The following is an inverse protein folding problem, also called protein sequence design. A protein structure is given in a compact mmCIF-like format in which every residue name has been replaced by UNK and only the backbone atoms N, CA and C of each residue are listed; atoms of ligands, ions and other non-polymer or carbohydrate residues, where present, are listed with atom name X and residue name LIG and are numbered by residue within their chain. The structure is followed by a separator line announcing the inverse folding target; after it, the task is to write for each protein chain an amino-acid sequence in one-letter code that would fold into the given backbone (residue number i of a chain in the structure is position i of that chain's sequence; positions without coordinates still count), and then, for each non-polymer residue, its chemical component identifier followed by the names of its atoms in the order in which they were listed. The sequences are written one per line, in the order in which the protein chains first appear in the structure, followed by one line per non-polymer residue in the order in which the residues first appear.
data_IF_718175722062
#
_entry.id   IF_718175722062
#
_cell.length_a   1.000
_cell.length_b   1.000
_cell.length_c   1.000
_cell.angle_alpha   90.00
_cell.angle_beta   90.00
_cell.angle_gamma   90.00
#
_symmetry.space_group_name_H-M   'P 1'
#
loop_
_entity.id
_entity.type
_entity.pdbx_description
1 polymer ?
#
# COMPACT_ATOMS: atom_id res chain seq x y z
N UNK A 1 1.17 7.68 9.79
CA UNK A 1 0.73 8.38 8.43
C UNK A 1 1.23 9.77 8.49
N UNK A 2 2.06 10.30 7.03
CA UNK A 2 1.35 12.18 6.87
C UNK A 2 0.15 12.63 7.56
N UNK A 3 0.38 13.59 8.31
CA UNK A 3 -0.85 14.42 8.51
C UNK A 3 -1.01 15.34 7.35
N UNK A 4 -2.56 15.58 7.07
CA UNK A 4 -2.89 15.88 5.74
C UNK A 4 -2.73 15.55 4.75
N UNK A 5 -2.05 14.79 4.40
CA UNK A 5 -1.56 13.81 3.02
C UNK A 5 -3.25 13.44 2.43
N UNK A 6 -4.15 12.93 2.99
CA UNK A 6 -5.33 12.14 2.04
C UNK A 6 -5.90 13.29 1.96
N UNK A 7 -6.27 14.59 2.68
CA UNK A 7 -7.43 15.79 2.44
C UNK A 7 -6.79 16.41 1.17
N UNK A 8 -5.32 16.54 1.28
CA UNK A 8 -4.49 17.32 -0.04
C UNK A 8 -4.86 16.18 -1.15
N UNK A 9 -4.84 14.25 -1.39
CA UNK A 9 -4.90 13.83 -2.28
C UNK A 9 -6.44 14.00 -3.08
N UNK A 10 -7.18 14.25 -1.84
CA UNK A 10 -8.32 14.07 -2.28
C UNK A 10 -9.03 15.49 -3.41
N UNK A 11 -8.22 16.53 -2.58
CA UNK A 11 -8.38 17.32 -3.09
C UNK A 11 -7.86 17.78 -4.76
N UNK A 12 -6.51 17.18 -4.62
CA UNK A 12 -5.71 17.56 -6.05
C UNK A 12 -6.07 16.21 -7.01
N UNK A 13 -6.40 15.12 -6.66
CA UNK A 13 -6.81 13.82 -6.98
C UNK A 13 -8.18 13.18 -6.91
N UNK A 14 -9.25 13.85 -7.33
CA UNK A 14 -10.08 13.48 -6.55
C UNK A 14 -10.48 11.67 -7.05
N UNK A 15 -10.61 11.68 -8.22
CA UNK A 15 -10.02 9.88 -8.35
C UNK A 15 -9.76 8.98 -7.80
N UNK A 16 -8.45 9.31 -7.21
CA UNK A 16 -7.57 8.49 -6.21
C UNK A 16 -8.49 7.91 -5.50
N UNK A 17 -7.83 6.95 -5.35
CA UNK A 17 -8.22 6.04 -3.93
C UNK A 17 -6.99 6.06 -2.99
N UNK A 18 -7.62 6.72 -1.77
CA UNK A 18 -6.18 6.57 -0.84
C UNK A 18 -6.08 5.05 0.13
N UNK A 19 -5.01 5.10 0.07
CA UNK A 19 -4.94 3.26 0.65
C UNK A 19 -3.38 3.86 1.89
N UNK A 20 -3.92 3.75 2.79
CA UNK A 20 -2.56 3.98 3.81
C UNK A 20 -2.12 2.20 3.88
N UNK A 21 -0.60 3.05 4.33
CA UNK A 21 0.32 1.75 3.94
C UNK A 21 0.47 0.78 5.19
N UNK A 22 0.08 -0.53 5.00
CA UNK A 22 -0.35 -1.49 6.04
C UNK A 22 1.27 -1.86 6.54
N UNK A 23 2.36 -1.80 6.10
CA UNK A 23 3.84 -2.36 6.04
C UNK A 23 3.96 -1.53 7.32
N UNK A 24 3.41 0.19 7.77
CA UNK A 24 3.36 1.08 8.20
C UNK A 24 2.88 1.16 9.62
N UNK A 25 1.42 0.67 9.18
CA UNK A 25 0.28 -0.28 10.45
C UNK A 25 0.87 -1.53 11.36
N UNK A 26 1.36 -1.89 10.63
CA UNK A 26 1.90 -3.34 11.06
C UNK A 26 3.25 -2.88 11.92
N UNK A 27 4.39 -2.03 11.64
CA UNK A 27 5.27 -1.63 12.26
C UNK A 27 4.85 -0.86 13.83
N UNK A 28 3.75 -0.27 13.37
CA UNK A 28 2.93 0.60 14.44
C UNK A 28 2.47 -0.16 15.72
N UNK A 29 1.64 -1.22 14.93
CA UNK A 29 1.10 -1.95 15.58
C UNK A 29 2.11 -3.10 16.62
N UNK A 30 2.71 -3.47 16.03
CA UNK A 30 4.26 -4.22 16.67
C UNK A 30 4.73 -3.37 17.78
N UNK A 31 4.74 -2.30 18.18
CA UNK A 31 5.08 -1.25 19.16
C UNK A 31 3.90 -0.84 20.11
N UNK A 32 3.09 -1.11 20.01
CA UNK A 32 1.61 -0.97 20.85
C UNK A 32 1.66 -2.48 22.10
N UNK A 33 2.30 -3.76 21.85
CA UNK A 33 1.77 -4.85 22.25
C UNK A 33 3.57 -4.86 22.90
N UNK A 34 2.92 -6.36 23.66
CA UNK A 34 3.97 -6.91 24.70
C UNK A 34 4.75 -7.77 23.30
N UNK A 35 5.19 -8.00 23.36
CA UNK A 35 7.02 -9.08 22.90
C UNK A 35 5.93 -10.24 22.56
N UNK A 36 5.62 -10.82 23.73
CA UNK A 36 5.40 -11.96 24.39
C UNK A 36 4.19 -12.38 23.30
N UNK A 37 3.16 -11.16 22.65
CA UNK A 37 1.85 -11.35 22.45
C UNK A 37 1.93 -11.23 20.64
N UNK A 38 3.18 -10.45 20.18
CA UNK A 38 3.66 -9.44 19.13
C UNK A 38 3.19 -10.28 17.78
N UNK A 39 4.12 -11.64 18.15
CA UNK A 39 3.88 -12.27 16.96
C UNK A 39 2.55 -13.07 16.48
N UNK A 40 1.68 -13.19 17.51
CA UNK A 40 0.49 -13.87 17.61
C UNK A 40 -0.73 -12.91 17.18
N UNK A 41 -0.35 -11.36 17.28
CA UNK A 41 -1.55 -10.30 17.30
C UNK A 41 -0.90 -10.01 15.51
N UNK A 42 0.13 -10.06 15.46
CA UNK A 42 0.55 -9.45 13.86
C UNK A 42 0.31 -10.34 13.05
N UNK A 43 0.36 -11.73 13.28
CA UNK A 43 -0.32 -12.90 12.44
C UNK A 43 -1.68 -12.71 12.26
N UNK A 44 -2.48 -12.50 13.45
CA UNK A 44 -4.36 -12.26 12.58
C UNK A 44 -4.10 -11.12 12.21
N UNK A 45 -3.56 -9.80 12.52
CA UNK A 45 -4.08 -8.59 11.79
C UNK A 45 -3.76 -8.70 10.03
N UNK A 46 -2.58 -9.94 10.22
CA UNK A 46 -1.80 -10.35 8.39
C UNK A 46 -3.29 -10.95 7.96
N UNK A 47 -3.98 -11.59 9.02
CA UNK A 47 -5.01 -12.55 8.03
C UNK A 47 -6.14 -11.46 7.23
N UNK A 48 -5.98 -10.56 8.05
CA UNK A 48 -7.22 -9.27 7.57
C UNK A 48 -7.14 -9.02 7.07
N UNK A 49 -5.76 -7.92 6.02
CA UNK A 49 -5.21 -7.87 4.98
C UNK A 49 -5.33 -8.38 3.82
N UNK A 50 -5.18 -9.68 4.52
CA UNK A 50 -4.93 -11.39 3.37
C UNK A 50 -5.92 -11.61 2.64
N UNK A 51 -7.17 -11.18 3.56
CA UNK A 51 -8.52 -11.57 2.57
C UNK A 51 -8.69 -11.58 1.69
N UNK A 52 -9.82 -12.50 1.05
CA UNK A 52 -10.22 -12.71 -0.61
C UNK A 52 -10.80 -11.96 -0.59
N UNK A 53 -11.99 -10.95 -0.01
CA UNK A 53 -13.02 -10.24 -0.35
C UNK A 53 -12.76 -8.99 1.23
N UNK A 54 -13.75 -7.94 1.15
CA UNK A 54 -13.92 -7.42 2.02
C UNK A 54 -14.82 -7.88 3.23
N UNK A 55 -15.80 -8.87 2.90
CA UNK A 55 -16.55 -9.58 4.08
C UNK A 55 -15.68 -10.45 4.62
N UNK A 56 -14.96 -10.96 4.37
CA UNK A 56 -13.63 -11.51 4.82
C UNK A 56 -13.10 -11.02 5.78
N UNK A 57 -12.85 -9.60 5.24
CA UNK A 57 -11.64 -8.95 6.07
C UNK A 57 -12.34 -8.48 7.55
N UNK A 58 -13.56 -8.17 7.13
CA UNK A 58 -14.44 -7.42 8.23
C UNK A 58 -14.90 -9.00 9.24
N UNK A 59 -15.09 -9.82 8.78
CA UNK A 59 -15.19 -11.29 9.35
C UNK A 59 -13.91 -11.58 10.63
N UNK A 60 -12.84 -11.44 9.91
CA UNK A 60 -11.12 -11.69 10.61
C UNK A 60 -11.43 -10.51 11.29
N UNK A 61 -11.22 -9.18 11.02
CA UNK A 61 -11.24 -8.37 11.96
C UNK A 61 -12.32 -8.52 13.19
N UNK A 62 -12.58 -8.72 12.78
CA UNK A 62 -14.18 -9.00 14.14
C UNK A 62 -13.75 -9.92 15.22
N UNK A 63 -13.34 -11.20 15.22
CA UNK A 63 -12.28 -12.27 15.21
C UNK A 63 -11.13 -11.77 16.12
N UNK A 64 -10.11 -10.60 15.37
CA UNK A 64 -9.05 -10.27 16.44
C UNK A 64 -9.47 -9.09 17.53
N UNK A 65 -10.71 -8.40 16.88
CA UNK A 65 -11.21 -7.56 18.29
C UNK A 65 -11.58 -8.13 19.05
N UNK A 66 -12.37 -9.72 18.95
CA UNK A 66 -12.78 -10.31 19.79
C UNK A 66 -11.99 -10.78 20.93
N UNK A 67 -10.79 -11.44 20.24
CA UNK A 67 -9.48 -11.96 21.06
C UNK A 67 -8.53 -10.94 21.41
N UNK A 68 -8.21 -9.77 21.44
CA UNK A 68 -7.17 -8.53 21.50
C UNK A 68 -8.15 -7.34 21.97
N UNK A 69 -8.99 -7.22 22.06
CA UNK A 69 -9.75 -5.89 22.49
C UNK A 69 -9.53 -5.45 23.68
N UNK A 70 -9.99 -6.46 24.61
CA UNK A 70 -9.84 -6.48 25.86
C UNK A 70 -8.25 -6.26 26.35
N UNK A 71 -7.53 -6.76 25.84
CA UNK A 71 -6.13 -6.70 26.36
C UNK A 71 -5.16 -5.20 25.88
N UNK A 72 -5.71 -5.10 24.12
CA UNK A 72 -5.08 -4.14 23.52
C UNK A 72 -6.05 -2.90 22.79
N UNK A 73 -7.23 -2.58 23.12
CA UNK A 73 -8.05 -1.76 23.16
C UNK A 73 -7.96 -0.38 22.23
N UNK A 74 -6.88 -0.22 22.70
CA UNK A 74 -6.19 1.52 21.92
C UNK A 74 -5.65 0.70 20.52
N UNK A 75 -4.83 -0.57 20.16
CA UNK A 75 -4.86 -0.93 18.83
C UNK A 75 -5.85 -1.50 18.08
N UNK A 76 -7.30 -1.78 18.58
CA UNK A 76 -7.98 -2.48 17.98
C UNK A 76 -8.59 -1.19 17.66
N UNK A 77 -8.82 0.01 18.48
CA UNK A 77 -9.52 1.53 17.79
C UNK A 77 -8.59 1.99 16.80
N UNK A 78 -7.56 1.99 16.89
CA UNK A 78 -6.37 2.16 15.65
C UNK A 78 -6.83 1.47 14.44
N UNK A 79 -6.65 0.41 14.32
CA UNK A 79 -7.22 -0.12 13.45
C UNK A 79 -8.47 -0.02 12.31
N UNK A 80 -9.51 0.16 13.29
CA UNK A 80 -11.40 0.00 13.20
C UNK A 80 -11.03 1.53 12.32
N UNK A 81 -10.10 2.07 13.43
CA UNK A 81 -10.28 4.07 12.33
C UNK A 81 -9.76 3.83 10.79
N UNK A 82 -9.04 2.70 11.06
CA UNK A 82 -7.79 2.56 9.48
C UNK A 82 -8.30 1.78 8.54
N UNK A 83 -9.33 0.98 9.13
CA UNK A 83 -9.58 -0.24 8.58
C UNK A 83 -9.85 0.26 6.74
N UNK A 84 -11.32 0.96 6.60
CA UNK A 84 -11.48 1.67 5.37
C UNK A 84 -10.26 1.92 4.05
N UNK A 85 -9.17 2.33 4.74
CA UNK A 85 -8.05 2.96 4.19
C UNK A 85 -7.35 1.45 4.11
N UNK A 86 -6.99 0.75 4.94
CA UNK A 86 -5.89 -0.07 5.00
C UNK A 86 -6.62 -1.13 4.05
N UNK A 87 -7.88 -1.42 3.89
CA UNK A 87 -8.62 -2.49 2.88
C UNK A 87 -9.04 -1.83 1.14
N UNK A 88 -8.30 -0.74 1.11
CA UNK A 88 -9.27 0.15 -0.42
C UNK A 88 -8.64 -0.38 -1.52
N UNK A 89 -7.13 -1.04 -1.20
CA UNK A 89 -6.80 -1.77 -2.28
C UNK A 89 -7.22 -3.62 -2.67
N UNK A 90 -8.10 -3.80 -1.95
CA UNK A 90 -9.00 -5.15 -1.98
C UNK A 90 -10.00 -5.46 -3.32
N UNK A 91 -10.37 -3.81 -3.73
CA UNK A 91 -10.70 -3.60 -4.77
C UNK A 91 -9.89 -4.45 -6.34
N UNK A 92 -8.64 -4.44 -6.00
CA UNK A 92 -7.45 -4.92 -7.32
C UNK A 92 -8.31 -6.38 -7.20
N UNK A 93 -7.54 -7.55 -8.58
CA UNK A 93 -7.29 -8.50 -8.24
C UNK A 93 -6.59 -8.91 -7.45
N UNK A 94 -6.42 -10.47 -6.86
CA UNK A 94 -5.92 -11.16 -6.26
C UNK A 94 -4.24 -10.95 -6.26
N UNK A 95 -4.01 -11.37 -7.30
CA UNK A 95 -2.60 -11.55 -8.12
C UNK A 95 -1.60 -10.55 -7.99
N UNK A 96 -2.53 -8.91 -7.97
CA UNK A 96 -1.68 -7.59 -8.14
C UNK A 96 -1.57 -6.90 -6.63
N UNK A 97 -2.23 -7.55 -5.70
CA UNK A 97 -2.76 -7.17 -4.52
C UNK A 97 -1.42 -6.69 -3.44
N UNK A 98 -0.43 -7.60 -3.69
CA UNK A 98 0.84 -7.88 -3.30
C UNK A 98 1.51 -6.56 -3.43
N UNK A 99 1.87 -6.37 -4.70
CA UNK A 99 2.51 -5.13 -5.06
C UNK A 99 2.03 -3.87 -4.13
N UNK A 100 0.79 -3.65 -3.78
CA UNK A 100 0.36 -2.14 -3.27
C UNK A 100 0.47 -2.57 -1.58
N UNK A 101 0.15 -3.52 -0.99
CA UNK A 101 0.33 -3.71 0.78
C UNK A 101 2.03 -4.12 0.95
N UNK A 102 2.88 -4.30 -0.34
CA UNK A 102 4.05 -4.95 0.44
C UNK A 102 4.82 -3.91 0.26
N UNK A 103 5.92 -3.29 1.04
CA UNK A 103 7.04 -2.54 0.36
C UNK A 103 8.30 -2.79 -0.07
N UNK A 104 8.29 -4.14 -0.36
CA UNK A 104 9.62 -4.53 -0.68
C UNK A 104 10.39 -3.93 -1.62
N UNK A 105 9.11 -3.21 -2.70
CA UNK A 105 9.85 -2.40 -4.07
C UNK A 105 10.74 -0.81 -3.48
N UNK A 106 9.64 -0.08 -2.43
CA UNK A 106 10.41 1.05 -2.01
C UNK A 106 11.82 0.43 -1.02
N UNK A 107 11.87 -0.64 -0.39
CA UNK A 107 12.61 -1.08 0.51
C UNK A 107 13.69 -1.77 -0.47
N UNK A 108 13.69 -2.19 -1.97
CA UNK A 108 14.97 -2.34 -2.28
C UNK A 108 15.73 -1.04 -3.07
N UNK A 109 14.48 -0.03 -3.04
CA UNK A 109 14.85 1.65 -3.45
C UNK A 109 15.59 2.13 -2.52
N UNK A 110 15.20 2.04 -1.39
CA UNK A 110 15.79 2.74 -0.22
C UNK A 110 17.35 2.21 0.22
N UNK A 111 17.23 0.80 -0.05
CA UNK A 111 18.28 0.01 0.57
C UNK A 111 19.75 0.37 -0.44
N UNK A 112 19.07 0.40 -1.67
CA UNK A 112 20.50 0.68 -3.15
C UNK A 112 20.82 2.73 -2.69
N UNK A 113 19.79 2.99 -2.38
CA UNK A 113 20.12 5.01 -2.17
C UNK A 113 20.73 4.65 -1.15
N UNK A 114 20.83 4.07 0.33
CA UNK A 114 21.98 3.73 0.95
C UNK A 114 23.19 3.11 1.21
N UNK A 115 23.37 2.24 0.16
CA UNK A 115 24.27 1.78 -0.08
C UNK A 115 25.45 2.59 -0.65
N UNK A 116 25.09 3.09 -1.93
CA UNK A 116 25.62 3.88 -2.44
C UNK A 116 25.95 5.64 -1.90
N UNK A 117 25.42 5.63 -1.06
CA UNK A 117 25.73 6.67 0.12
C UNK A 117 26.42 6.30 1.12
N UNK A 118 26.80 5.21 1.50
CA UNK A 118 27.70 5.00 2.53
C UNK A 118 29.25 5.22 2.44
N UNK A 119 29.71 5.39 1.03
CA UNK A 119 31.01 5.72 1.04
C UNK A 119 31.12 7.03 1.23
N UNK A 120 29.69 7.98 1.27
CA UNK A 120 29.73 9.56 1.09
C UNK A 120 29.23 9.92 2.74
N UNK A 121 30.45 10.58 3.27
CA UNK A 121 30.49 11.15 4.52
C UNK A 121 29.78 12.42 4.91
N UNK A 122 29.68 12.98 4.10
CA UNK A 122 29.07 14.59 3.87
C UNK A 122 29.14 15.18 2.45
N UNK A 123 27.90 15.84 2.12
CA UNK A 123 27.69 16.74 0.70
C UNK A 123 28.18 17.94 1.12
N UNK A 124 28.62 18.75 0.12
CA UNK A 124 29.06 19.89 0.25
C UNK A 124 28.10 21.01 -0.07
N UNK A 125 26.91 20.35 -0.41
CA UNK A 125 25.17 21.58 -0.43
C UNK A 125 24.56 20.66 -0.69
N UNK A 126 22.95 20.85 -0.25
CA UNK A 126 21.90 20.40 -0.75
C UNK A 126 21.83 20.02 -2.26
N UNK A 127 21.74 20.93 -3.23
CA UNK A 127 21.62 20.73 -4.78
C UNK A 127 22.85 19.51 -5.04
N UNK A 128 24.34 19.18 -4.57
CA UNK A 128 25.01 18.56 -4.97
C UNK A 128 24.11 16.90 -4.77
N UNK A 129 23.61 16.63 -3.07
CA UNK A 129 22.86 15.45 -2.75
C UNK A 129 21.66 15.16 -3.64
N UNK A 130 20.46 16.48 -3.81
CA UNK A 130 19.76 16.13 -4.79
C UNK A 130 20.64 15.81 -5.86
N UNK A 131 21.55 15.75 -7.00
CA UNK A 131 22.15 15.70 -8.09
C UNK A 131 22.37 14.33 -8.27
N UNK A 132 22.81 13.68 -6.59
CA UNK A 132 23.52 12.52 -6.58
C UNK A 132 22.25 11.55 -6.36
N UNK A 133 21.35 11.99 -5.96
CA UNK A 133 20.42 11.30 -5.73
C UNK A 133 19.51 10.83 -6.69
N UNK A 134 19.11 11.64 -7.60
CA UNK A 134 18.57 11.98 -9.01
C UNK A 134 19.56 11.12 -10.08
N UNK A 135 20.99 11.01 -10.01
CA UNK A 135 21.61 9.85 -10.77
C UNK A 135 21.33 8.69 -10.27
N UNK A 136 21.18 8.48 -9.00
CA UNK A 136 20.76 7.02 -8.60
C UNK A 136 19.50 6.56 -9.08
N UNK A 137 18.53 7.31 -9.20
CA UNK A 137 17.10 7.04 -9.16
C UNK A 137 16.71 6.93 -10.53
N UNK A 138 17.66 7.77 -11.50
CA UNK A 138 17.46 7.49 -12.85
C UNK A 138 18.09 6.16 -13.46
N UNK A 139 19.34 5.96 -12.96
CA UNK A 139 20.17 4.43 -13.33
C UNK A 139 19.22 3.37 -13.02
N UNK A 140 18.10 3.49 -12.01
CA UNK A 140 17.73 2.89 -10.88
C UNK A 140 16.19 2.46 -12.70
N UNK A 141 15.97 3.56 -12.62
CA UNK A 141 14.31 3.90 -13.71
C UNK A 141 14.47 3.07 -14.99
N UNK A 142 15.61 2.77 -15.37
CA UNK A 142 16.12 2.57 -16.81
C UNK A 142 16.61 0.82 -16.47
N UNK A 143 16.99 0.94 -15.34
CA UNK A 143 16.61 -1.04 -14.83
C UNK A 143 15.34 -1.00 -14.96
N UNK A 144 14.47 -0.65 -14.29
CA UNK A 144 12.83 -0.85 -13.83
C UNK A 144 12.15 -0.66 -15.08
N UNK A 145 12.70 0.08 -16.12
CA UNK A 145 11.98 -0.27 -17.33
C UNK A 145 12.30 -1.51 -18.29
N UNK A 146 13.22 -1.91 -18.39
CA UNK A 146 13.25 -3.57 -18.56
C UNK A 146 12.67 -4.59 -18.11
N UNK A 147 11.98 -4.04 -17.04
CA UNK A 147 11.61 -5.40 -16.09
C UNK A 147 9.29 -5.25 -16.07
N UNK A 148 8.99 -6.48 -16.96
CA UNK A 148 7.93 -6.65 -16.14
C UNK A 148 7.15 -7.06 -15.18
N UNK A 149 6.21 -6.84 -14.44
CA UNK A 149 5.66 -7.08 -13.14
C UNK A 149 5.09 -8.63 -13.45
N UNK A 150 4.99 -9.50 -12.68
CA UNK A 150 4.61 -10.97 -12.32
C UNK A 150 3.45 -10.29 -12.64
N UNK A 151 2.31 -11.58 -13.07
CA UNK A 151 1.23 -11.66 -13.56
C UNK A 151 0.29 -9.77 -14.09
N UNK A 152 1.76 -9.27 -14.78
CA UNK A 152 1.24 -7.57 -15.62
C UNK A 152 0.15 -8.04 -16.38
N UNK A 153 0.17 -9.42 -17.47
CA UNK A 153 -0.53 -9.30 -18.30
C UNK A 153 -2.19 -9.81 -17.90
N UNK A 154 -2.36 -10.80 -16.80
CA UNK A 154 -3.39 -11.18 -16.34
C UNK A 154 -3.91 -9.90 -16.04
N UNK A 155 -3.30 -9.08 -15.21
CA UNK A 155 -4.07 -7.86 -14.78
C UNK A 155 -4.28 -7.06 -15.99
N UNK A 156 -3.44 -6.91 -17.37
CA UNK A 156 -3.95 -5.80 -18.20
C UNK A 156 -5.32 -6.25 -18.87
N UNK A 157 -5.54 -7.61 -19.02
CA UNK A 157 -6.72 -8.34 -19.75
C UNK A 157 -7.77 -7.63 -18.73
N UNK A 158 -7.78 -8.39 -17.37
CA UNK A 158 -8.97 -8.12 -16.88
C UNK A 158 -9.40 -6.15 -16.73
N UNK A 159 -8.11 -5.20 -16.55
CA UNK A 159 -8.61 -3.93 -17.10
C UNK A 159 -8.82 -3.39 -18.08
N UNK A 160 -8.60 -3.94 -19.78
CA UNK A 160 -9.24 -4.03 -21.19
C UNK A 160 -10.48 -4.45 -21.03
N UNK A 161 -10.83 -5.61 -20.56
CA UNK A 161 -12.12 -6.30 -20.30
C UNK A 161 -12.97 -4.98 -19.86
N UNK A 162 -12.54 -4.26 -18.31
CA UNK A 162 -13.64 -3.41 -17.47
C UNK A 162 -13.62 -1.94 -18.38
N UNK A 163 -12.79 -1.86 -19.32
CA UNK A 163 -12.60 -0.51 -19.86
C UNK A 163 -13.58 -0.75 -21.01
N UNK A 164 -13.22 -2.11 -22.30
CA UNK A 164 -14.36 -2.27 -22.58
C UNK A 164 -16.39 -1.91 -21.95
N UNK A 165 -16.52 -2.54 -20.75
CA UNK A 165 -17.84 -2.30 -19.84
C UNK A 165 -18.17 -1.15 -19.93
N UNK A 166 -16.98 0.26 -19.17
CA UNK A 166 -16.67 1.87 -19.38
C UNK A 166 -17.79 1.95 -20.77
N UNK A 167 -17.09 1.76 -21.59
CA UNK A 167 -17.20 2.84 -23.07
C UNK A 167 -18.46 1.86 -23.34
N UNK A 168 -18.80 1.01 -23.59
CA UNK A 168 -20.25 0.40 -23.91
C UNK A 168 -21.12 0.95 -22.98
N UNK A 169 -21.24 0.77 -21.90
CA UNK A 169 -21.90 1.80 -20.90
C UNK A 169 -22.12 3.50 -21.35
N UNK A 170 -21.49 3.97 -21.11
CA UNK A 170 -21.42 5.21 -21.67
C UNK A 170 -21.84 5.47 -22.75
N UNK A 171 -21.53 4.80 -24.09
CA UNK A 171 -22.51 4.41 -25.12
C UNK A 171 -24.47 4.76 -25.40
N UNK A 172 -24.22 3.95 -24.29
CA UNK A 172 -25.39 3.38 -24.27
C UNK A 172 -26.67 4.67 -23.59
N UNK A 173 -26.05 5.23 -22.56
CA UNK A 173 -26.12 6.41 -22.19
C UNK A 173 -27.05 7.49 -22.89
N UNK A 174 -25.79 7.95 -23.70
CA UNK A 174 -25.83 8.49 -24.84
C UNK A 174 -26.63 8.82 -25.94
N UNK A 175 -27.68 7.38 -25.91
CA UNK A 175 -28.35 7.15 -27.19
C UNK A 175 -29.66 7.25 -26.54
N UNK A 176 -30.06 7.36 -25.02
CA UNK A 176 -31.17 7.34 -24.92
C UNK A 176 -31.39 9.24 -23.68
N UNK A 177 -30.62 9.67 -24.46
CA UNK A 177 -31.03 11.11 -24.83
C UNK A 177 -30.82 12.22 -25.50
#
# INVERSE_FOLDING_TARGET
GLAGLKEVIAEVFPQARYQRCVVHMMRRSGNMVRVRDREAILGDFKRVYRAMNLDEAHQRFEEVRQRWGRIYPRLISAWQKALPELLAFLVLPFPIRSYVYSTNALERVNKEIKRRLKSMEQFPNEKSAEKYLYAILSEMDERFMTRRLKNWEFYYSIYLEEKKKKTVHRRVQTQLT
#
